data_IF_269063927600
#
_entry.id   IF_269063927600
#
_cell.length_a   1.000
_cell.length_b   1.000
_cell.length_c   1.000
_cell.angle_alpha   90.00
_cell.angle_beta   90.00
_cell.angle_gamma   90.00
#
_symmetry.space_group_name_H-M   'P 1'
#
loop_
_entity.id
_entity.type
_entity.pdbx_description
1 polymer ?
#
# COMPACT_ATOMS: atom_id res chain seq x y z
N UNK A 1 -4.97 3.03 -15.11
CA UNK A 1 -4.93 1.56 -14.95
C UNK A 1 -6.22 1.35 -14.51
N UNK A 2 -6.98 0.32 -15.29
CA UNK A 2 -8.19 0.41 -14.93
C UNK A 2 -8.78 -0.61 -13.95
N UNK A 3 -7.91 -1.19 -13.42
CA UNK A 3 -8.14 -1.69 -11.45
C UNK A 3 -8.08 -0.92 -11.18
N UNK A 4 -7.56 0.35 -10.77
CA UNK A 4 -7.45 1.68 -9.92
C UNK A 4 -8.90 2.54 -10.22
N UNK A 5 -9.21 2.33 -11.36
CA UNK A 5 -10.10 2.83 -11.59
C UNK A 5 -11.53 3.35 -11.00
N UNK A 6 -11.76 1.91 -10.78
CA UNK A 6 -12.86 1.03 -10.41
C UNK A 6 -12.69 1.15 -8.61
N UNK A 7 -11.71 2.06 -8.11
CA UNK A 7 -11.62 1.80 -6.69
C UNK A 7 -11.54 3.13 -6.21
N UNK A 8 -12.09 3.62 -5.07
CA UNK A 8 -12.15 4.79 -4.18
C UNK A 8 -10.70 4.65 -3.56
N UNK A 9 -9.98 5.38 -4.56
CA UNK A 9 -8.22 5.72 -3.69
C UNK A 9 -7.71 6.48 -4.25
N UNK A 10 -6.62 7.23 -3.47
CA UNK A 10 -5.73 8.41 -4.45
C UNK A 10 -3.98 8.04 -4.45
N UNK A 11 -3.61 8.40 -5.28
CA UNK A 11 -2.63 8.18 -6.04
C UNK A 11 -1.77 9.38 -5.33
N UNK A 12 -0.52 8.92 -4.58
CA UNK A 12 0.49 10.23 -4.16
C UNK A 12 1.82 9.79 -4.70
N UNK A 13 2.62 11.32 -5.34
CA UNK A 13 3.81 11.00 -6.04
C UNK A 13 4.50 12.25 -5.27
N UNK A 14 5.89 12.07 -4.40
CA UNK A 14 6.08 12.83 -3.89
C UNK A 14 7.78 12.77 -4.86
N UNK A 15 8.37 13.97 -5.34
CA UNK A 15 9.40 14.24 -6.81
C UNK A 15 10.82 13.79 -5.71
N UNK A 16 11.25 12.86 -5.11
CA UNK A 16 12.38 12.58 -5.27
C UNK A 16 13.83 12.17 -5.87
N UNK A 17 14.59 12.03 -5.30
CA UNK A 17 15.65 11.25 -5.86
C UNK A 17 15.27 9.70 -6.11
N UNK A 18 14.83 9.32 -5.27
CA UNK A 18 14.01 8.13 -5.70
C UNK A 18 12.54 8.64 -5.06
N UNK A 19 11.72 8.39 -5.98
CA UNK A 19 10.29 8.86 -5.80
C UNK A 19 9.70 8.32 -4.80
N UNK A 20 8.93 8.68 -3.91
CA UNK A 20 8.05 8.56 -2.87
C UNK A 20 6.44 8.08 -3.22
N UNK A 21 5.98 6.78 -3.72
CA UNK A 21 5.14 6.50 -4.38
C UNK A 21 3.92 5.51 -3.01
N UNK A 22 2.52 6.34 -3.44
CA UNK A 22 1.67 6.15 -2.15
C UNK A 22 0.50 5.83 -2.64
N UNK A 23 -0.19 4.64 -2.63
CA UNK A 23 -1.60 4.56 -3.08
C UNK A 23 -2.49 4.50 -1.98
N UNK A 24 -3.49 5.53 -1.51
CA UNK A 24 -3.36 5.67 -1.01
C UNK A 24 -5.65 5.21 -0.69
N UNK A 25 -5.77 4.08 -0.05
CA UNK A 25 -7.11 3.41 0.17
C UNK A 25 -7.59 4.19 1.21
N UNK A 26 -9.12 3.43 1.53
CA UNK A 26 -9.71 3.99 2.43
C UNK A 26 -9.54 3.53 3.76
N UNK A 27 -8.86 2.59 4.13
CA UNK A 27 -8.79 1.71 5.29
C UNK A 27 -7.21 2.04 5.38
N UNK A 28 -6.22 2.37 4.75
CA UNK A 28 -4.73 2.55 4.57
C UNK A 28 -3.91 2.79 3.34
N UNK A 29 -2.98 2.92 3.50
CA UNK A 29 -2.08 2.93 2.14
C UNK A 29 -0.77 2.17 1.93
N UNK A 30 -0.54 2.11 0.63
CA UNK A 30 0.28 1.08 0.36
C UNK A 30 1.90 1.90 -0.23
N UNK A 31 2.68 1.92 0.18
CA UNK A 31 4.06 2.79 0.09
C UNK A 31 4.77 1.97 -0.44
N UNK A 32 6.43 2.37 -1.04
CA UNK A 32 7.69 2.20 -1.15
C UNK A 32 8.48 2.88 -0.77
N UNK A 33 9.74 2.00 -0.33
CA UNK A 33 10.66 2.79 0.27
C UNK A 33 10.67 3.62 1.26
N UNK A 34 10.62 4.65 1.86
CA UNK A 34 11.70 5.28 3.16
C UNK A 34 10.44 5.17 4.01
N UNK A 35 9.23 4.58 4.23
CA UNK A 35 8.14 4.89 5.43
C UNK A 35 9.08 4.43 6.92
N UNK A 36 8.46 4.93 7.87
CA UNK A 36 9.03 4.63 9.18
C UNK A 36 8.05 3.82 9.75
N UNK A 37 7.83 2.99 9.99
CA UNK A 37 7.27 1.83 10.24
C UNK A 37 6.91 2.02 11.29
N UNK A 38 7.77 1.93 12.36
CA UNK A 38 7.82 1.98 13.29
C UNK A 38 6.53 3.13 13.93
N UNK A 39 6.80 4.24 13.17
CA UNK A 39 5.52 5.48 13.77
C UNK A 39 4.23 5.04 13.09
N UNK A 40 4.59 4.24 12.11
CA UNK A 40 2.97 3.89 11.91
C UNK A 40 2.05 3.16 12.65
N UNK A 41 3.07 1.71 12.91
CA UNK A 41 2.34 0.75 13.40
C UNK A 41 1.80 1.41 15.35
N UNK A 42 2.77 2.49 15.71
CA UNK A 42 2.70 2.82 17.22
C UNK A 42 1.41 3.68 16.75
N UNK A 43 0.70 4.59 15.69
CA UNK A 43 -0.22 5.38 15.68
C UNK A 43 -1.54 4.51 14.68
N UNK A 44 -1.14 2.99 15.16
CA UNK A 44 -2.31 2.13 14.78
C UNK A 44 -2.54 2.08 13.29
N UNK A 45 -1.97 2.56 12.05
CA UNK A 45 -2.04 2.88 10.75
C UNK A 45 -2.42 1.46 9.83
N UNK A 46 -3.15 1.26 9.15
CA UNK A 46 -2.60 0.10 8.36
C UNK A 46 -2.30 0.43 7.38
N UNK A 47 -0.71 0.20 7.11
CA UNK A 47 0.23 0.49 6.05
C UNK A 47 0.91 -0.87 5.19
N UNK A 48 1.24 -1.14 4.38
CA UNK A 48 1.81 -2.06 3.75
C UNK A 48 2.46 -1.18 2.56
N UNK A 49 3.89 -2.42 2.71
CA UNK A 49 5.11 -1.49 1.60
C UNK A 49 5.62 -2.32 0.93
N UNK A 50 6.14 -1.71 -0.10
CA UNK A 50 6.54 -2.51 -1.19
C UNK A 50 7.81 -2.33 -1.47
N UNK A 51 8.90 -2.68 -1.92
CA UNK A 51 10.46 -2.19 -2.14
C UNK A 51 10.43 -1.07 -3.31
N UNK A 52 11.56 -0.08 -3.77
CA UNK A 52 11.81 1.13 -4.53
C UNK A 52 11.05 0.29 -5.84
N UNK A 53 10.23 1.57 -5.87
CA UNK A 53 10.06 1.17 -7.38
C UNK A 53 9.45 2.76 -7.83
N UNK A 54 9.23 2.63 -9.32
CA UNK A 54 9.37 3.47 -10.09
C UNK A 54 8.00 4.55 -10.26
N UNK A 55 6.75 3.55 -10.47
CA UNK A 55 5.92 3.75 -10.89
C UNK A 55 5.15 3.23 -10.18
N UNK A 56 3.19 3.71 -10.04
CA UNK A 56 3.16 2.97 -9.60
C UNK A 56 2.14 1.19 -9.98
N UNK A 57 2.49 1.01 -11.35
CA UNK A 57 2.28 0.16 -11.50
C UNK A 57 3.44 -0.92 -11.41
N UNK A 58 4.53 -0.51 -10.81
CA UNK A 58 5.31 -1.47 -10.41
C UNK A 58 5.25 -1.88 -9.20
N UNK A 59 4.44 -1.16 -8.55
CA UNK A 59 4.19 -0.86 -6.78
C UNK A 59 3.18 -2.10 -6.94
N UNK A 60 1.85 -2.19 -7.90
CA UNK A 60 1.14 -3.29 -7.69
C UNK A 60 1.66 -4.36 -8.13
N UNK A 61 2.84 -4.83 -9.00
CA UNK A 61 3.18 -5.83 -9.67
C UNK A 61 4.74 -6.22 -8.34
N UNK A 62 5.02 -5.48 -7.67
CA UNK A 62 5.83 -6.02 -6.91
C UNK A 62 4.99 -6.95 -5.20
N UNK A 63 6.15 -7.57 -4.55
CA UNK A 63 5.42 -8.00 -3.51
C UNK A 63 5.67 -7.24 -1.98
N UNK A 64 4.83 -7.17 -0.73
CA UNK A 64 4.81 -6.22 0.36
C UNK A 64 6.04 -7.08 0.78
N UNK A 65 6.90 -6.34 1.28
CA UNK A 65 8.46 -6.41 1.94
C UNK A 65 7.96 -6.53 3.71
N UNK A 66 6.93 -5.30 4.16
CA UNK A 66 6.55 -5.30 5.47
C UNK A 66 4.89 -4.81 5.71
N UNK A 67 4.68 -5.39 6.61
CA UNK A 67 3.30 -4.64 6.88
C UNK A 67 2.75 -4.20 8.42
N UNK A 68 2.16 -3.63 8.55
CA UNK A 68 1.96 -2.85 10.06
C UNK A 68 0.95 -3.89 10.68
N UNK A 69 0.45 -3.83 12.07
CA UNK A 69 -0.20 -5.33 12.73
C UNK A 69 -1.57 -5.20 12.34
N UNK A 70 -1.65 -3.38 11.72
CA UNK A 70 -3.32 -3.18 11.56
C UNK A 70 -3.59 -3.43 10.44
N UNK A 71 -2.16 -3.54 9.20
CA UNK A 71 -2.56 -3.78 8.05
C UNK A 71 -2.42 -5.32 7.95
N UNK A 72 -2.27 -6.26 9.20
CA UNK A 72 -2.39 -7.67 8.91
C UNK A 72 -3.64 -8.17 9.71
N UNK A 73 -4.55 -7.20 10.02
CA UNK A 73 -5.66 -7.79 10.10
C UNK A 73 -6.74 -7.59 9.16
N UNK A 74 -6.09 -6.59 8.09
CA UNK A 74 -7.11 -6.42 7.11
C UNK A 74 -7.00 -7.69 6.08
N UNK A 75 -5.70 -8.43 6.44
CA UNK A 75 -5.12 -9.84 5.46
C UNK A 75 -4.56 -9.53 4.91
N UNK A 76 -3.28 -8.88 5.07
CA UNK A 76 -2.33 -8.24 3.90
C UNK A 76 -1.22 -9.14 4.47
N UNK A 77 -0.41 -9.80 4.14
CA UNK A 77 1.06 -10.56 4.48
C UNK A 77 2.05 -10.23 3.70
N UNK A 78 3.23 -10.33 4.06
CA UNK A 78 4.59 -10.40 3.18
C UNK A 78 4.54 -10.93 2.51
N UNK A 79 4.98 -11.09 1.43
CA UNK A 79 5.00 -11.74 0.03
C UNK A 79 4.03 -11.75 -0.63
N UNK A 80 2.99 -11.21 -0.61
CA UNK A 80 1.62 -10.77 -1.37
C UNK A 80 1.36 -9.94 -2.30
N UNK A 81 1.24 -9.39 -3.34
CA UNK A 81 1.30 -8.55 -4.75
C UNK A 81 0.68 -7.20 -3.33
N UNK A 82 1.57 -5.89 -4.38
CA UNK A 82 1.69 -4.85 -4.13
C UNK A 82 -0.21 -4.51 -4.16
N UNK A 83 -0.62 -5.33 -5.57
CA UNK A 83 -1.80 -5.10 -6.11
C UNK A 83 -2.84 -5.69 -5.25
N UNK A 84 -2.76 -6.97 -4.69
CA UNK A 84 -4.03 -7.55 -3.36
C UNK A 84 -3.65 -6.88 -2.25
N UNK A 85 -2.82 -6.17 -1.86
CA UNK A 85 -2.52 -5.74 -0.79
C UNK A 85 -3.31 -4.05 -0.84
N UNK A 86 -3.53 -3.79 -2.04
CA UNK A 86 -4.58 -2.58 -2.42
C UNK A 86 -5.82 -2.91 -2.32
N UNK A 87 -5.92 -4.50 -2.55
CA UNK A 87 -7.22 -4.42 -2.82
C UNK A 87 -7.89 -4.11 -1.35
N UNK A 88 -7.09 -4.82 -0.16
CA UNK A 88 -7.73 -5.10 0.73
C UNK A 88 -7.54 -3.45 1.69
N UNK A 89 -6.95 -2.62 1.44
CA UNK A 89 -6.64 -1.27 1.93
C UNK A 89 -7.75 -0.54 1.54
N UNK A 90 -8.16 -0.76 0.09
CA UNK A 90 -9.03 -0.13 -0.61
C UNK A 90 -10.57 -0.22 -0.51
N UNK A 91 -10.70 -1.42 -0.29
CA UNK A 91 -12.16 -2.11 -0.90
C UNK A 91 -12.81 -2.52 0.70
N UNK A 92 -13.88 -1.67 0.61
CA UNK A 92 -14.92 -2.49 2.06
C UNK A 92 -14.94 -3.62 2.18
N UNK A 93 -15.53 -4.26 3.17
CA UNK A 93 -15.48 -5.34 3.50
C UNK A 93 -16.30 -6.65 2.64
N UNK A 94 -17.10 -6.08 1.98
CA UNK A 94 -17.85 -6.67 1.06
C UNK A 94 -17.04 -7.76 0.12
N UNK A 95 -16.07 -6.91 -0.43
CA UNK A 95 -15.09 -7.13 -1.37
C UNK A 95 -14.11 -8.22 -1.12
N UNK A 96 -14.08 -8.65 0.23
CA UNK A 96 -12.70 -9.44 1.09
C UNK A 96 -13.28 -10.06 0.15
#
# INVERSE_FOLDING_TARGET
MEFLSRTAFRLHRIKMRQPLLMIEGKLGFLGCGHLDMGICEDNGDAVAVVDQTKCFEEMLNSKVVDVTSAGQELGIQVGMSGREAVKRLCLPWELR
#
